data_IF_928925936742
#
_entry.id   IF_928925936742
#
_cell.length_a   1.000
_cell.length_b   1.000
_cell.length_c   1.000
_cell.angle_alpha   90.00
_cell.angle_beta   90.00
_cell.angle_gamma   90.00
#
_symmetry.space_group_name_H-M   'P 1'
#
loop_
_entity.id
_entity.type
_entity.pdbx_description
1 polymer ?
#
# COMPACT_ATOMS: atom_id res chain seq x y z
N UNK A 1 23.51 -12.86 3.48
CA UNK A 1 24.37 -11.34 3.56
C UNK A 1 23.69 -10.26 2.84
N UNK A 2 24.40 -10.39 1.16
CA UNK A 2 23.72 -9.56 -0.02
C UNK A 2 22.43 -8.54 0.08
N UNK A 3 21.41 -10.01 0.40
CA UNK A 3 20.23 -9.02 -0.34
C UNK A 3 19.67 -8.58 1.19
N UNK A 4 20.26 -9.25 2.66
CA UNK A 4 20.09 -8.39 3.59
C UNK A 4 20.55 -6.71 4.15
N UNK A 5 21.98 -6.82 3.26
CA UNK A 5 22.39 -5.29 3.68
C UNK A 5 21.86 -4.59 2.67
N UNK A 6 21.32 -5.31 1.23
CA UNK A 6 20.35 -3.86 0.66
C UNK A 6 19.63 -3.21 1.30
N UNK A 7 18.87 -4.76 1.49
CA UNK A 7 17.38 -3.77 2.63
C UNK A 7 17.61 -3.25 3.72
N UNK A 8 18.86 -3.65 4.59
CA UNK A 8 18.75 -2.24 5.01
C UNK A 8 19.36 -0.71 4.65
N UNK A 9 20.36 -1.00 3.59
CA UNK A 9 20.59 0.64 2.94
C UNK A 9 19.21 1.10 2.57
N UNK A 10 18.25 0.49 2.16
CA UNK A 10 16.73 1.13 1.32
C UNK A 10 16.13 1.18 2.51
N UNK A 11 16.02 0.86 3.69
CA UNK A 11 15.40 1.13 4.88
C UNK A 11 15.89 2.39 5.44
N UNK A 12 17.55 2.49 5.04
CA UNK A 12 18.34 3.77 6.08
C UNK A 12 17.85 5.01 4.89
N UNK A 13 17.53 4.60 3.77
CA UNK A 13 17.49 5.98 2.67
C UNK A 13 16.25 6.28 3.03
N UNK A 14 15.07 5.36 2.96
CA UNK A 14 13.66 5.80 3.08
C UNK A 14 13.41 6.13 4.57
N UNK A 15 14.62 5.97 5.58
CA UNK A 15 13.87 6.57 6.78
C UNK A 15 14.62 8.39 6.71
N UNK A 16 15.61 8.63 6.27
CA UNK A 16 16.27 9.83 5.74
C UNK A 16 14.74 10.29 5.05
N UNK A 17 14.89 9.92 4.22
CA UNK A 17 13.65 10.64 2.98
C UNK A 17 12.63 11.31 3.71
N UNK A 18 12.02 10.54 4.68
CA UNK A 18 10.56 10.67 5.38
C UNK A 18 11.11 11.96 6.07
N UNK A 19 12.38 11.99 6.94
CA UNK A 19 12.76 13.09 7.55
C UNK A 19 12.64 14.49 7.47
N UNK A 20 13.37 14.00 5.87
CA UNK A 20 13.62 15.56 4.87
C UNK A 20 11.98 15.95 4.53
N UNK A 21 11.35 15.14 4.14
CA UNK A 21 10.23 15.34 3.94
C UNK A 21 8.88 15.76 5.31
N UNK A 22 8.93 15.59 6.16
CA UNK A 22 8.61 16.54 7.63
C UNK A 22 9.23 17.52 7.55
N UNK A 23 10.45 17.75 7.68
CA UNK A 23 11.21 19.39 7.46
C UNK A 23 10.35 19.93 6.22
N UNK A 24 10.24 19.31 5.18
CA UNK A 24 10.13 20.30 3.85
C UNK A 24 8.47 20.71 4.48
N UNK A 25 7.26 19.85 5.21
CA UNK A 25 6.20 19.73 5.70
C UNK A 25 5.12 19.36 4.31
N UNK A 26 5.57 18.46 3.86
CA UNK A 26 5.19 17.94 2.66
C UNK A 26 3.72 17.19 3.27
N UNK A 27 3.86 16.36 4.36
CA UNK A 27 2.34 15.86 4.87
C UNK A 27 1.91 17.24 4.95
N UNK A 28 1.99 17.77 5.72
CA UNK A 28 1.03 19.27 6.01
C UNK A 28 0.46 19.22 4.59
N UNK A 29 0.86 20.05 3.38
CA UNK A 29 0.73 20.44 2.59
C UNK A 29 0.26 19.31 1.73
N UNK A 30 0.15 17.97 0.99
CA UNK A 30 -1.24 16.72 0.83
C UNK A 30 -1.95 16.56 2.08
N UNK A 31 -2.22 16.66 3.24
CA UNK A 31 -2.81 16.60 4.01
C UNK A 31 -4.23 18.16 3.70
N UNK A 32 -3.73 19.03 3.52
CA UNK A 32 -4.47 20.40 3.15
C UNK A 32 -4.99 20.29 1.67
N UNK A 33 -4.06 19.75 0.74
CA UNK A 33 -5.05 19.47 -0.83
C UNK A 33 -5.96 18.33 -0.53
N UNK A 34 -5.47 17.80 0.21
CA UNK A 34 -6.92 16.52 1.04
C UNK A 34 -8.42 17.08 1.45
N UNK A 35 -7.78 17.61 2.39
CA UNK A 35 -8.87 18.35 3.59
C UNK A 35 -9.86 19.42 2.42
N UNK A 36 -9.38 20.02 1.60
CA UNK A 36 -9.70 21.06 0.17
C UNK A 36 -10.49 19.89 -0.69
N UNK A 37 -10.62 19.12 -0.86
CA UNK A 37 -11.34 17.76 -1.52
C UNK A 37 -12.69 17.24 -0.78
N UNK A 38 -12.25 16.53 0.40
CA UNK A 38 -13.40 16.30 1.39
C UNK A 38 -13.24 16.23 2.95
N UNK A 39 -13.95 16.68 3.72
CA UNK A 39 -13.50 16.55 5.16
C UNK A 39 -13.85 15.22 5.67
N UNK A 40 -14.46 14.31 4.91
CA UNK A 40 -15.16 12.50 5.42
C UNK A 40 -13.93 11.62 5.41
N UNK A 41 -13.41 11.15 6.84
CA UNK A 41 -11.97 10.37 6.66
C UNK A 41 -12.45 8.89 5.50
N UNK A 42 -13.57 8.31 5.40
CA UNK A 42 -13.83 7.36 4.75
C UNK A 42 -13.56 8.07 2.94
N UNK A 43 -13.78 9.19 2.34
CA UNK A 43 -13.27 9.46 1.25
C UNK A 43 -12.39 9.54 0.85
N UNK A 44 -11.61 10.07 1.96
CA UNK A 44 -9.82 10.47 1.86
C UNK A 44 -9.53 8.88 1.58
N UNK A 45 -9.60 8.29 2.55
CA UNK A 45 -9.11 6.68 2.56
C UNK A 45 -9.56 5.95 1.33
N UNK A 46 -10.31 6.42 0.77
CA UNK A 46 -11.11 5.53 -0.54
C UNK A 46 -10.03 6.27 -1.73
N UNK A 47 -9.52 7.89 -1.42
CA UNK A 47 -9.07 8.49 -2.46
C UNK A 47 -7.77 7.73 -2.64
N UNK A 48 -7.10 7.56 -1.68
CA UNK A 48 -5.16 7.03 -0.91
C UNK A 48 -5.65 5.62 -1.27
N UNK A 49 -6.72 4.49 -0.86
CA UNK A 49 -6.65 3.43 -1.82
C UNK A 49 -6.49 3.33 -3.27
N UNK A 50 -7.15 4.01 -4.03
CA UNK A 50 -7.38 4.26 -4.98
C UNK A 50 -5.27 5.07 -5.56
N UNK A 51 -4.84 6.15 -5.04
CA UNK A 51 -3.87 6.30 -5.68
C UNK A 51 -2.69 5.12 -5.19
N UNK A 52 -2.67 4.64 -4.25
CA UNK A 52 -1.84 3.40 -3.83
C UNK A 52 -2.26 2.06 -4.58
N UNK A 53 -3.35 1.75 -5.08
CA UNK A 53 -3.47 0.49 -6.24
C UNK A 53 -2.57 1.36 -7.28
N UNK A 54 -3.04 2.42 -8.02
CA UNK A 54 -2.25 2.75 -9.09
C UNK A 54 -0.94 2.87 -8.84
N UNK A 55 -0.21 3.62 -7.59
CA UNK A 55 0.89 3.68 -7.52
C UNK A 55 1.59 1.95 -7.26
N UNK A 56 0.97 1.54 -6.73
CA UNK A 56 1.45 -0.01 -6.34
C UNK A 56 1.66 -1.03 -7.32
N UNK A 57 0.88 -0.61 -8.45
CA UNK A 57 1.13 -1.29 -10.14
C UNK A 57 2.57 -1.15 -10.38
N UNK A 58 2.43 -0.01 -10.45
CA UNK A 58 3.85 0.41 -11.16
C UNK A 58 5.44 0.86 -10.45
N UNK A 59 5.23 0.43 -8.88
CA UNK A 59 6.39 0.62 -8.36
C UNK A 59 6.74 -0.58 -6.84
N UNK A 60 7.10 -1.46 -7.50
CA UNK A 60 8.01 -2.74 -6.55
C UNK A 60 8.09 -2.32 -5.50
N UNK A 61 8.95 -1.21 -5.30
CA UNK A 61 9.34 -0.65 -4.14
C UNK A 61 8.93 0.45 -3.46
N UNK A 62 7.75 0.60 -3.57
CA UNK A 62 6.33 1.42 -3.36
C UNK A 62 6.13 1.51 -1.73
N UNK A 63 6.17 0.24 -1.10
CA UNK A 63 5.89 0.51 0.42
C UNK A 63 7.46 1.21 1.19
N UNK A 64 8.18 0.86 0.38
CA UNK A 64 9.76 1.60 1.13
C UNK A 64 9.47 2.99 0.95
N UNK A 65 9.28 3.53 0.06
CA UNK A 65 9.28 4.75 -0.47
C UNK A 65 7.48 5.61 0.09
N UNK A 66 6.89 4.79 0.00
CA UNK A 66 5.27 5.75 0.75
C UNK A 66 5.04 5.77 1.99
N UNK A 67 5.33 4.54 2.44
CA UNK A 67 4.97 4.70 3.86
C UNK A 67 5.29 5.95 4.77
N UNK A 68 7.28 6.85 4.43
CA UNK A 68 7.13 7.72 5.15
C UNK A 68 6.79 8.85 4.93
N UNK A 69 5.99 8.98 3.16
CA UNK A 69 5.18 9.98 2.40
C UNK A 69 3.88 9.79 3.40
N UNK A 70 3.35 8.93 3.42
CA UNK A 70 1.59 8.72 3.91
C UNK A 70 1.41 8.45 5.35
N UNK A 71 2.50 7.94 5.69
CA UNK A 71 2.34 7.13 7.27
C UNK A 71 1.79 8.68 8.04
N UNK A 72 2.54 9.83 8.00
CA UNK A 72 2.30 11.15 8.46
C UNK A 72 0.57 11.85 8.71
N UNK A 73 0.68 11.47 7.07
CA UNK A 73 -0.74 12.30 6.50
C UNK A 73 -1.61 11.14 7.43
N UNK A 74 -2.03 9.85 7.28
CA UNK A 74 -2.97 8.90 7.48
C UNK A 74 -3.43 9.11 9.26
N UNK A 75 -1.86 9.25 9.76
CA UNK A 75 -2.29 9.44 11.52
C UNK A 75 -2.77 10.57 11.57
N UNK A 76 -2.41 12.29 11.14
CA UNK A 76 -3.30 13.42 11.11
C UNK A 76 -4.64 13.05 10.94
N UNK A 77 -5.13 12.58 9.80
CA UNK A 77 -6.77 12.06 9.89
C UNK A 77 -7.15 11.11 10.63
N UNK A 78 -6.29 10.51 11.94
CA UNK A 78 -6.33 9.88 13.17
C UNK A 78 -6.88 8.56 12.66
N UNK A 79 -6.18 7.54 11.64
CA UNK A 79 -6.22 6.49 11.15
C UNK A 79 -4.93 5.90 11.84
N UNK A 80 -4.74 4.66 12.44
CA UNK A 80 -3.76 3.97 13.15
C UNK A 80 -2.94 3.70 12.19
N UNK A 81 -1.61 3.43 12.78
CA UNK A 81 -0.63 3.45 11.74
C UNK A 81 -0.35 1.61 11.37
N UNK A 82 -1.27 0.84 12.23
CA UNK A 82 -1.58 -0.45 12.02
C UNK A 82 -2.35 -0.46 10.85
N UNK A 83 -3.81 -0.14 10.89
CA UNK A 83 -4.32 -0.19 9.99
C UNK A 83 -4.05 -0.05 8.45
N UNK A 84 -3.57 1.67 8.37
CA UNK A 84 -2.31 2.04 7.45
C UNK A 84 -1.75 1.81 6.77
N UNK A 85 -1.00 0.26 7.62
CA UNK A 85 -0.04 -0.24 7.59
C UNK A 85 -0.57 -1.73 6.62
N UNK A 86 -1.70 -2.42 7.02
CA UNK A 86 -2.41 -3.40 6.35
C UNK A 86 -2.92 -2.72 5.21
N UNK A 87 -3.76 -1.56 4.87
CA UNK A 87 -4.23 -1.45 3.69
C UNK A 87 -3.36 -1.11 2.44
N UNK A 88 -2.06 -0.81 2.82
CA UNK A 88 -0.98 -0.54 1.98
C UNK A 88 -0.48 -1.91 1.72
N UNK A 89 -0.40 -2.77 2.52
CA UNK A 89 -0.45 -4.36 1.95
C UNK A 89 -0.61 -4.64 1.16
N UNK A 90 -2.55 -5.07 1.32
CA UNK A 90 -3.60 -5.18 0.60
C UNK A 90 -3.16 -4.66 -0.67
N UNK A 91 -2.92 -3.47 -0.76
CA UNK A 91 -3.60 -2.85 -2.45
C UNK A 91 -2.07 -3.64 -2.79
N UNK A 92 -0.93 -3.37 -2.85
CA UNK A 92 0.69 -3.82 -2.85
C UNK A 92 0.65 -5.00 -3.52
N UNK A 93 0.12 -5.46 -2.43
CA UNK A 93 -0.30 -7.23 -3.15
C UNK A 93 -1.26 -7.64 -4.56
N UNK A 94 -1.95 -6.50 -4.14
CA UNK A 94 -3.02 -6.61 -5.61
C UNK A 94 -2.11 -5.42 -6.66
N UNK A 95 -1.31 -4.84 -6.32
CA UNK A 95 -0.60 -4.15 -7.14
C UNK A 95 0.49 -5.37 -7.80
N UNK A 96 1.05 -6.08 -7.46
CA UNK A 96 2.49 -7.01 -7.47
C UNK A 96 1.74 -8.29 -8.75
N UNK A 97 0.29 -8.48 -8.76
CA UNK A 97 -0.36 -9.75 -9.21
C UNK A 97 -0.89 -8.61 -10.40
N UNK A 98 -1.75 -7.76 -10.55
CA UNK A 98 -2.50 -6.98 -11.65
C UNK A 98 -0.80 -6.58 -12.60
N UNK A 99 -1.73 -6.72 -13.96
CA UNK A 99 -1.04 -6.44 -15.05
C UNK A 99 -0.51 -5.18 -15.64
N UNK A 100 0.16 -4.51 -14.81
CA UNK A 100 1.04 -3.53 -15.42
C UNK A 100 2.40 -2.97 -15.47
N UNK A 101 3.31 -4.12 -14.25
CA UNK A 101 4.63 -4.43 -13.99
C UNK A 101 4.78 -5.95 -13.45
N UNK A 102 3.77 -6.71 -12.61
CA UNK A 102 3.04 -7.70 -12.45
C UNK A 102 4.33 -8.66 -11.84
N UNK A 103 5.15 -8.35 -11.37
CA UNK A 103 6.56 -8.72 -10.92
C UNK A 103 6.50 -10.20 -10.59
N UNK A 104 5.37 -10.54 -9.57
CA UNK A 104 5.11 -11.99 -9.28
C UNK A 104 4.20 -12.87 -9.74
N UNK A 105 3.03 -12.17 -10.61
CA UNK A 105 2.41 -12.66 -12.07
C UNK A 105 3.81 -12.85 -12.95
N UNK A 106 4.49 -12.11 -13.52
CA UNK A 106 5.28 -12.94 -14.47
C UNK A 106 6.43 -13.72 -14.52
N UNK A 107 6.98 -13.38 -12.50
CA UNK A 107 7.50 -14.63 -12.19
C UNK A 107 6.91 -16.49 -12.08
N UNK A 108 5.45 -16.08 -11.45
CA UNK A 108 4.57 -17.62 -11.71
C UNK A 108 4.34 -17.91 -13.08
N UNK A 109 4.16 -17.12 -13.84
CA UNK A 109 3.82 -17.68 -15.03
C UNK A 109 5.09 -17.59 -15.58
N UNK A 110 6.36 -17.60 -15.66
CA UNK A 110 7.60 -17.84 -16.12
C UNK A 110 7.91 -19.41 -15.87
N UNK A 111 7.84 -19.92 -14.47
CA UNK A 111 7.45 -21.05 -13.66
C UNK A 111 6.79 -21.74 -14.02
N UNK A 112 5.96 -21.34 -14.13
CA UNK A 112 4.23 -22.44 -14.67
C UNK A 112 4.13 -22.54 -16.65
N UNK A 113 5.02 -22.14 -17.30
CA UNK A 113 5.30 -21.82 -18.48
C UNK A 113 3.87 -21.73 -19.08
N UNK A 114 3.34 -20.82 -18.63
CA UNK A 114 1.80 -20.22 -19.18
C UNK A 114 2.04 -19.00 -19.64
N UNK A 115 1.09 -18.50 -20.75
CA UNK A 115 0.98 -16.87 -20.84
C UNK A 115 0.65 -16.37 -19.84
N UNK A 116 1.02 -15.30 -19.83
CA UNK A 116 0.31 -14.23 -18.87
C UNK A 116 -1.03 -13.78 -18.98
N UNK A 117 -1.80 -13.84 -19.68
CA UNK A 117 -3.07 -14.03 -20.20
C UNK A 117 -4.11 -14.77 -19.73
N UNK A 118 -3.55 -16.46 -19.87
CA UNK A 118 -3.81 -17.30 -19.23
C UNK A 118 -4.35 -17.00 -17.43
N UNK A 119 -2.96 -17.23 -17.14
CA UNK A 119 -2.91 -16.40 -15.62
C UNK A 119 -3.60 -15.31 -15.47
N UNK A 120 -4.08 -13.86 -15.94
CA UNK A 120 -4.34 -12.99 -15.82
C UNK A 120 -6.04 -14.06 -14.97
N UNK A 121 -6.41 -14.14 -16.17
CA UNK A 121 -7.88 -14.70 -16.18
C UNK A 121 -8.28 -16.00 -15.40
N UNK A 122 -6.87 -16.61 -14.75
CA UNK A 122 -7.24 -17.69 -13.76
C UNK A 122 -7.14 -16.99 -12.69
N UNK A 123 -6.36 -16.17 -12.25
CA UNK A 123 -6.62 -14.62 -11.22
C UNK A 123 -7.35 -14.22 -11.36
N UNK A 124 -8.71 -13.43 -11.98
CA UNK A 124 -10.09 -12.84 -12.33
C UNK A 124 -10.82 -13.33 -10.28
N UNK A 125 -10.77 -14.49 -10.55
CA UNK A 125 -11.85 -14.66 -9.38
C UNK A 125 -10.86 -14.35 -8.12
N UNK A 126 -9.52 -14.38 -8.18
CA UNK A 126 -8.39 -13.90 -6.76
C UNK A 126 -9.05 -12.42 -6.80
N UNK A 127 -8.43 -11.46 -8.01
CA UNK A 127 -8.62 -9.81 -7.76
C UNK A 127 -9.96 -9.98 -6.91
N UNK A 128 -11.24 -10.34 -7.57
CA UNK A 128 -12.70 -10.35 -6.80
C UNK A 128 -12.39 -10.48 -5.33
N UNK A 129 -11.46 -11.62 -4.95
CA UNK A 129 -11.66 -11.40 -3.85
C UNK A 129 -10.57 -10.62 -2.83
N UNK A 130 -10.01 -10.14 -3.55
CA UNK A 130 -8.99 -9.36 -2.85
C UNK A 130 -9.32 -7.88 -2.74
N UNK A 131 -10.60 -7.75 -3.95
CA UNK A 131 -10.76 -6.36 -4.08
C UNK A 131 -12.01 -6.29 -2.46
N UNK A 132 -12.39 -7.39 -2.41
CA UNK A 132 -13.36 -7.54 -1.30
C UNK A 132 -12.83 -7.43 -0.20
N UNK A 133 -11.73 -8.13 -0.09
CA UNK A 133 -10.83 -8.24 1.75
C UNK A 133 -10.54 -6.54 1.59
N UNK A 134 -9.84 -5.89 0.16
CA UNK A 134 -9.61 -4.66 0.89
C UNK A 134 -10.32 -3.83 1.24
N UNK A 135 -11.76 -3.68 0.55
CA UNK A 135 -12.88 -2.84 1.21
C UNK A 135 -12.96 -3.27 2.43
N UNK A 136 -13.15 -4.77 3.07
CA UNK A 136 -13.33 -4.93 4.07
C UNK A 136 -12.49 -4.49 4.95
N UNK A 137 -10.97 -4.42 5.10
CA UNK A 137 -9.96 -3.73 5.47
C UNK A 137 -10.47 -2.46 5.37
N UNK A 138 -10.68 -1.38 4.91
CA UNK A 138 -10.61 0.03 4.52
C UNK A 138 -12.09 0.43 5.28
N UNK A 139 -13.17 -0.08 5.17
CA UNK A 139 -14.30 0.42 5.80
C UNK A 139 -14.02 -0.20 7.58
N UNK A 140 -14.21 -1.94 7.68
CA UNK A 140 -13.99 -2.21 9.47
C UNK A 140 -12.61 -2.43 9.67
N UNK A 141 -12.11 -1.19 10.43
CA UNK A 141 -10.62 -1.28 11.24
C UNK A 141 -11.01 -2.35 12.23
N UNK A 142 -11.80 -2.61 12.97
CA UNK A 142 -11.70 -3.58 13.54
C UNK A 142 -11.23 -5.03 13.25
N UNK A 143 -11.34 -5.76 11.34
CA UNK A 143 -10.64 -6.76 11.62
C UNK A 143 -9.00 -6.43 11.57
N UNK A 144 -8.49 -5.36 11.63
CA UNK A 144 -7.56 -5.10 11.82
C UNK A 144 -6.64 -4.99 12.96
N UNK A 145 -7.24 -4.43 13.86
CA UNK A 145 -7.10 -4.26 14.92
C UNK A 145 -7.45 -5.23 15.93
N UNK A 146 -8.45 -5.95 15.91
CA UNK A 146 -8.76 -7.23 17.08
C UNK A 146 -7.45 -7.86 16.99
N UNK A 147 -7.02 -8.22 16.14
CA UNK A 147 -5.82 -8.80 16.64
C UNK A 147 -5.04 -8.26 17.47
N UNK A 148 -4.10 -7.03 17.05
CA UNK A 148 -3.31 -6.09 17.76
C UNK A 148 -4.07 -5.93 18.99
N UNK A 149 -5.64 -5.69 19.07
CA UNK A 149 -6.10 -5.01 20.27
C UNK A 149 -6.03 -6.27 21.67
N UNK A 150 -5.74 -7.11 21.04
CA UNK A 150 -6.28 -8.80 21.89
C UNK A 150 -4.77 -9.42 22.34
N UNK A 151 -3.48 -9.01 21.60
CA UNK A 151 -2.21 -9.51 21.92
C UNK A 151 -1.27 -8.31 22.21
N UNK A 152 -1.63 -7.21 22.42
CA UNK A 152 -0.76 -5.85 22.39
C UNK A 152 -1.63 -5.07 23.86
#
# INVERSE_FOLDING_TARGET
MRTASIVMILIAFAASFGYIMTLMQIPSKITTAFLTFSDNRYVILMCVNFMLLVLGTLMDMAPLILTPILLPVVTSFGVDPVHFGMIMLVNLDIGLITPPVGAVLFVGATIGKVTIESTEKALLPLYLALFAVLMAVTYIPTISLWLPSVVL
#
